data_IF_547268610358
#
_entry.id   IF_547268610358
#
_cell.length_a   1.000
_cell.length_b   1.000
_cell.length_c   1.000
_cell.angle_alpha   90.00
_cell.angle_beta   90.00
_cell.angle_gamma   90.00
#
_symmetry.space_group_name_H-M   'P 1'
#
loop_
_entity.id
_entity.type
_entity.pdbx_description
1 polymer ?
#
# COMPACT_ATOMS: atom_id res chain seq x y z
N UNK A 1 -11.41 -3.78 20.29
CA UNK A 1 -11.40 -2.88 19.02
C UNK A 1 -10.32 -1.80 19.21
N UNK A 2 -9.57 -1.84 18.65
CA UNK A 2 -8.14 -0.74 19.02
C UNK A 2 -8.51 0.69 18.48
N UNK A 3 -7.88 1.92 19.44
CA UNK A 3 -8.86 2.82 19.17
C UNK A 3 -9.25 3.11 17.78
N UNK A 4 -7.84 3.23 16.67
CA UNK A 4 -7.64 3.79 15.54
C UNK A 4 -8.71 2.82 14.80
N UNK A 5 -8.79 1.71 14.51
CA UNK A 5 -10.03 1.15 13.95
C UNK A 5 -11.46 1.19 14.12
N UNK A 6 -11.28 1.79 15.52
CA UNK A 6 -13.03 2.30 15.89
C UNK A 6 -13.28 3.74 15.25
N UNK A 7 -11.99 4.68 15.42
CA UNK A 7 -12.32 6.32 15.14
C UNK A 7 -11.93 6.38 13.44
N UNK A 8 -11.81 5.23 13.01
CA UNK A 8 -11.54 5.12 10.99
C UNK A 8 -13.80 4.41 10.94
N UNK A 9 -14.02 3.74 11.68
CA UNK A 9 -15.01 3.33 11.75
C UNK A 9 -15.91 4.66 11.63
N UNK A 10 -16.33 4.53 12.73
CA UNK A 10 -16.87 6.15 12.90
C UNK A 10 -17.13 7.24 12.13
N UNK A 11 -15.26 7.46 11.52
CA UNK A 11 -15.22 8.50 10.21
C UNK A 11 -16.08 8.23 9.06
N UNK A 12 -15.93 6.47 8.72
CA UNK A 12 -16.60 6.30 7.60
C UNK A 12 -18.29 6.59 7.63
N UNK A 13 -18.92 6.09 9.26
CA UNK A 13 -20.25 5.97 9.07
C UNK A 13 -20.98 7.59 8.66
N UNK A 14 -19.88 8.84 9.05
CA UNK A 14 -20.09 10.37 9.15
C UNK A 14 -19.82 10.25 8.36
N UNK A 15 -18.84 10.43 7.10
CA UNK A 15 -18.93 10.09 5.75
C UNK A 15 -20.22 9.77 5.12
N UNK A 16 -20.90 8.29 5.03
CA UNK A 16 -21.86 7.86 4.82
C UNK A 16 -23.43 8.54 4.56
N UNK A 17 -23.14 9.18 6.56
CA UNK A 17 -24.25 9.99 6.98
C UNK A 17 -24.37 11.46 5.96
N UNK A 18 -23.45 11.82 4.99
CA UNK A 18 -23.29 13.10 4.37
C UNK A 18 -24.02 13.04 2.90
N UNK A 19 -24.95 12.12 2.61
CA UNK A 19 -26.06 12.31 1.46
C UNK A 19 -27.16 13.06 1.86
N UNK A 20 -27.39 14.61 2.19
CA UNK A 20 -29.02 15.15 2.27
C UNK A 20 -28.26 16.66 1.56
N UNK A 21 -27.01 17.42 1.70
CA UNK A 21 -27.12 18.08 1.11
C UNK A 21 -25.93 18.95 0.32
N UNK A 22 -24.99 17.87 -0.31
CA UNK A 22 -23.59 17.93 -0.67
C UNK A 22 -22.93 18.45 -0.14
N UNK A 23 -22.52 18.86 0.78
CA UNK A 23 -21.71 19.57 1.63
C UNK A 23 -20.94 18.74 2.89
N UNK A 24 -19.63 17.96 2.94
CA UNK A 24 -18.66 17.10 4.15
C UNK A 24 -18.44 18.43 5.43
N UNK A 25 -19.83 19.17 5.51
CA UNK A 25 -19.41 19.76 6.76
C UNK A 25 -20.09 17.96 7.87
N UNK A 26 -19.83 17.70 9.06
CA UNK A 26 -18.67 17.92 9.65
C UNK A 26 -18.50 16.14 9.85
N UNK A 27 -17.01 15.86 9.83
CA UNK A 27 -16.52 15.05 10.42
C UNK A 27 -16.12 15.85 11.75
N UNK A 28 -16.28 15.74 13.27
CA UNK A 28 -16.09 16.47 14.25
C UNK A 28 -14.43 16.45 13.97
N UNK A 29 -13.70 17.40 14.04
CA UNK A 29 -12.61 17.39 13.04
C UNK A 29 -11.78 17.14 14.37
N UNK A 30 -10.94 15.76 13.51
CA UNK A 30 -9.25 16.01 13.81
C UNK A 30 -8.48 15.49 15.34
N UNK A 31 -9.16 16.15 16.34
CA UNK A 31 -8.83 15.22 17.48
C UNK A 31 -8.85 13.51 17.64
N UNK A 32 -9.96 13.09 17.85
CA UNK A 32 -9.78 11.88 18.08
C UNK A 32 -9.02 10.99 16.77
N UNK A 33 -9.09 10.99 15.56
CA UNK A 33 -8.68 10.13 14.74
C UNK A 33 -7.08 10.78 14.37
N UNK A 34 -6.38 11.81 15.01
CA UNK A 34 -5.29 12.23 14.84
C UNK A 34 -4.47 11.51 16.23
N UNK A 35 -5.33 11.88 17.09
CA UNK A 35 -4.68 10.79 18.39
C UNK A 35 -4.70 9.60 18.45
N UNK A 36 -5.46 8.77 17.48
CA UNK A 36 -5.65 7.94 17.67
C UNK A 36 -4.67 6.62 16.13
N UNK A 37 -4.43 7.60 15.12
CA UNK A 37 -2.99 7.76 14.48
C UNK A 37 -1.65 8.27 15.66
N UNK A 38 -1.40 8.89 16.19
CA UNK A 38 -0.44 9.65 17.11
C UNK A 38 -0.37 7.92 17.61
N UNK A 39 -1.28 7.39 18.66
CA UNK A 39 -1.22 6.41 19.52
C UNK A 39 -0.72 5.04 18.79
N UNK A 40 -1.39 5.08 17.65
CA UNK A 40 -0.69 3.73 17.12
C UNK A 40 0.85 3.60 16.32
N UNK A 41 1.00 4.92 15.87
CA UNK A 41 2.09 5.05 15.33
C UNK A 41 2.93 5.35 16.93
N UNK A 42 2.85 5.48 17.64
CA UNK A 42 3.38 5.51 19.25
C UNK A 42 4.05 3.96 19.46
N UNK A 43 2.79 3.41 19.37
CA UNK A 43 2.82 1.86 19.62
C UNK A 43 4.26 0.97 18.78
N UNK A 44 3.71 1.51 17.09
CA UNK A 44 4.64 1.04 16.08
C UNK A 44 6.04 1.25 16.37
N UNK A 45 6.43 2.70 17.09
CA UNK A 45 7.79 2.87 17.32
C UNK A 45 7.95 1.75 18.92
N UNK A 46 7.24 1.83 19.44
CA UNK A 46 7.54 0.63 20.52
C UNK A 46 7.77 -0.30 20.23
N UNK A 47 7.00 -1.07 19.37
CA UNK A 47 7.13 -2.57 18.80
C UNK A 47 8.24 -2.79 17.97
N UNK A 48 8.81 -1.67 17.90
CA UNK A 48 9.93 -1.77 16.99
C UNK A 48 9.89 -1.72 15.54
N UNK A 49 8.51 -1.53 14.81
CA UNK A 49 7.98 -2.05 13.44
C UNK A 49 8.75 -1.06 12.37
N UNK A 50 8.92 0.16 12.91
CA UNK A 50 9.67 1.00 11.81
C UNK A 50 10.84 1.93 12.74
N UNK A 51 11.56 2.55 12.43
CA UNK A 51 12.43 3.74 12.31
C UNK A 51 11.77 4.77 12.74
N UNK A 52 11.98 6.02 14.00
CA UNK A 52 11.58 7.20 14.10
C UNK A 52 12.13 8.15 12.10
N UNK A 53 12.85 7.57 11.64
CA UNK A 53 13.48 8.45 10.50
C UNK A 53 13.30 7.82 9.03
N UNK A 54 11.78 6.56 9.41
CA UNK A 54 11.37 5.93 8.56
C UNK A 54 10.86 6.94 7.07
N UNK A 55 10.84 6.56 5.75
CA UNK A 55 10.14 7.59 4.75
C UNK A 55 9.04 7.37 5.01
N UNK A 56 7.28 8.29 5.20
CA UNK A 56 6.79 8.85 4.99
C UNK A 56 5.73 7.30 4.24
N UNK A 57 6.19 7.12 2.90
CA UNK A 57 5.34 6.07 1.69
C UNK A 57 5.50 4.99 2.31
N UNK A 58 6.91 4.46 3.26
CA UNK A 58 7.06 3.09 3.32
C UNK A 58 6.72 3.14 5.11
N UNK A 59 6.24 4.27 5.82
CA UNK A 59 5.71 4.11 6.52
C UNK A 59 4.05 4.39 6.57
N UNK A 60 3.37 4.52 5.89
CA UNK A 60 1.97 4.72 5.01
C UNK A 60 1.59 3.37 4.80
N UNK A 61 2.21 2.28 3.72
CA UNK A 61 2.41 1.30 3.70
C UNK A 61 1.77 0.43 4.58
N UNK A 62 2.79 0.71 5.79
CA UNK A 62 3.34 -0.43 6.84
C UNK A 62 1.78 -0.33 7.77
N UNK A 63 1.78 0.92 8.27
CA UNK A 63 -0.09 1.03 8.21
C UNK A 63 -0.90 0.48 7.92
N UNK A 64 -0.87 0.36 6.31
CA UNK A 64 -1.94 -0.46 5.52
C UNK A 64 -1.53 -1.60 5.51
N UNK A 65 -0.81 -2.39 5.74
CA UNK A 65 -0.52 -3.66 6.52
C UNK A 65 -1.36 -3.92 7.33
N UNK A 66 -0.68 -3.37 8.50
CA UNK A 66 -1.33 -3.11 10.01
C UNK A 66 -2.52 -3.74 9.73
N UNK A 67 -3.51 -3.09 9.04
CA UNK A 67 -5.15 -2.60 8.74
C UNK A 67 -5.33 -4.04 8.01
N UNK A 68 -4.83 -4.61 7.01
CA UNK A 68 -5.13 -5.54 6.86
C UNK A 68 -4.96 -7.27 8.00
N UNK A 69 -3.75 -7.42 8.04
CA UNK A 69 -3.67 -7.93 8.92
C UNK A 69 -4.91 -7.80 10.21
N UNK A 70 -5.15 -6.44 10.19
CA UNK A 70 -6.49 -6.88 11.30
C UNK A 70 -7.40 -7.03 10.97
N UNK A 71 -7.87 -6.62 9.56
CA UNK A 71 -8.89 -7.23 8.82
C UNK A 71 -8.85 -8.84 8.66
N UNK A 72 -7.72 -9.35 9.00
CA UNK A 72 -7.71 -11.18 8.59
C UNK A 72 -7.67 -11.51 9.41
N UNK A 73 -7.78 -11.04 10.52
CA UNK A 73 -8.48 -11.19 12.10
C UNK A 73 -10.31 -11.70 12.30
N UNK A 74 -11.11 -11.02 11.49
CA UNK A 74 -12.11 -10.83 11.23
C UNK A 74 -12.98 -10.14 11.45
N UNK A 75 -12.60 -8.83 11.55
CA UNK A 75 -12.58 -7.21 12.18
C UNK A 75 -13.83 -6.90 11.17
N UNK A 76 -14.23 -5.62 11.48
CA UNK A 76 -15.48 -5.10 10.06
C UNK A 76 -14.52 -4.56 9.58
N UNK A 77 -14.92 -4.44 7.90
CA UNK A 77 -14.53 -4.15 6.83
C UNK A 77 -14.48 -2.44 6.83
N UNK A 78 -15.49 -1.96 7.64
CA UNK A 78 -15.73 -0.53 7.38
C UNK A 78 -14.83 0.35 7.98
N UNK A 79 -13.79 -0.07 8.87
CA UNK A 79 -12.65 0.67 9.40
C UNK A 79 -11.73 0.28 8.09
N UNK A 80 -11.70 -0.15 7.61
CA UNK A 80 -10.29 -0.44 6.96
C UNK A 80 -11.13 0.21 5.12
N UNK A 81 -11.74 1.06 4.99
CA UNK A 81 -12.84 1.46 3.81
C UNK A 81 -12.29 3.01 4.27
N UNK A 82 -12.53 3.43 5.49
CA UNK A 82 -12.00 4.50 5.68
C UNK A 82 -10.27 4.89 5.37
N UNK A 83 -9.38 3.86 5.81
CA UNK A 83 -8.56 4.19 5.69
C UNK A 83 -8.08 3.82 4.04
N UNK A 84 -8.86 3.15 2.99
CA UNK A 84 -8.63 3.32 2.11
C UNK A 84 -8.72 4.75 1.24
N UNK A 85 -9.99 5.16 1.46
CA UNK A 85 -10.70 6.59 0.97
C UNK A 85 -9.33 7.91 1.87
N UNK A 86 -9.21 7.69 2.71
CA UNK A 86 -8.31 8.52 3.20
C UNK A 86 -6.83 8.76 2.74
N UNK A 87 -5.89 7.68 2.65
CA UNK A 87 -4.59 7.54 2.25
C UNK A 87 -4.69 7.31 0.45
N UNK A 88 -5.48 6.95 -0.43
CA UNK A 88 -5.70 6.99 -1.72
C UNK A 88 -6.07 8.50 -2.10
N UNK A 89 -7.32 8.65 -1.39
CA UNK A 89 -8.22 9.73 -1.94
C UNK A 89 -7.18 11.36 -1.38
N UNK A 90 -6.68 11.10 -0.10
CA UNK A 90 -6.43 12.38 0.37
C UNK A 90 -4.63 12.16 0.61
N UNK A 91 -4.04 11.63 -0.45
CA UNK A 91 -2.75 11.28 -0.22
C UNK A 91 -1.84 12.28 0.32
N UNK A 92 -1.54 13.50 -0.27
CA UNK A 92 -0.89 14.78 -0.39
C UNK A 92 -0.84 15.13 1.62
N UNK A 93 -2.53 15.01 2.24
CA UNK A 93 -2.70 15.24 3.04
C UNK A 93 -2.65 14.75 4.12
N UNK A 94 -2.76 13.00 3.95
CA UNK A 94 -2.15 12.26 4.59
C UNK A 94 -0.94 12.01 4.86
N UNK A 95 -0.34 12.04 3.87
CA UNK A 95 1.21 12.39 4.04
C UNK A 95 1.80 13.44 4.99
N UNK A 96 1.47 14.50 4.95
CA UNK A 96 1.45 15.38 5.57
C UNK A 96 1.55 15.20 6.98
N UNK A 97 0.09 14.70 7.39
CA UNK A 97 -0.06 14.26 8.77
C UNK A 97 1.07 13.67 9.16
N UNK A 98 0.95 12.47 8.68
CA UNK A 98 1.82 11.11 9.29
C UNK A 98 2.94 11.89 9.77
N UNK A 99 4.28 12.42 8.63
CA UNK A 99 4.96 13.40 9.00
C UNK A 99 4.94 14.25 9.54
N UNK A 100 4.00 15.11 10.30
CA UNK A 100 3.88 16.25 10.94
C UNK A 100 4.47 15.26 12.70
N UNK A 101 3.52 13.94 12.60
CA UNK A 101 2.89 13.48 13.96
C UNK A 101 4.37 12.51 14.22
N UNK A 102 4.98 11.80 13.19
CA UNK A 102 6.16 11.34 13.61
C UNK A 102 7.61 12.73 13.84
N UNK A 103 7.73 13.60 12.93
CA UNK A 103 8.20 14.55 13.66
C UNK A 103 8.39 15.27 15.14
N UNK A 104 7.26 15.34 15.70
CA UNK A 104 6.37 15.33 16.85
C UNK A 104 6.81 14.11 18.09
N UNK A 105 7.08 13.12 17.51
CA UNK A 105 7.38 12.04 18.18
C UNK A 105 8.68 11.82 18.67
N UNK A 106 9.52 12.41 17.69
CA UNK A 106 11.09 12.46 17.57
C UNK A 106 11.51 13.31 18.51
N UNK A 107 10.61 14.51 18.90
CA UNK A 107 10.88 14.88 20.21
C UNK A 107 10.44 14.21 21.60
N UNK A 108 9.78 13.17 21.64
CA UNK A 108 9.45 12.22 22.59
C UNK A 108 10.38 11.17 22.90
N UNK A 109 11.11 10.50 21.78
CA UNK A 109 11.86 9.29 21.73
C UNK A 109 13.13 9.93 21.12
N UNK A 110 14.20 10.35 21.33
CA UNK A 110 15.11 10.43 20.52
C UNK A 110 16.06 9.43 20.54
N UNK A 111 16.35 8.52 20.74
CA UNK A 111 16.98 7.40 21.23
C UNK A 111 15.95 6.37 20.29
N UNK A 112 15.28 6.28 19.58
CA UNK A 112 14.55 5.33 19.14
C UNK A 112 14.83 4.93 17.86
N UNK A 113 16.05 5.81 16.79
CA UNK A 113 16.96 5.78 16.17
C UNK A 113 18.14 4.81 16.25
N UNK A 114 18.17 3.99 17.42
CA UNK A 114 18.90 3.14 17.90
C UNK A 114 18.96 1.92 18.11
N UNK A 115 17.14 1.57 17.59
CA UNK A 115 16.39 0.46 18.27
C UNK A 115 16.83 -0.67 17.31
N UNK A 116 17.14 -1.83 17.33
CA UNK A 116 16.91 -3.26 16.55
C UNK A 116 15.56 -3.60 15.90
N UNK A 117 15.42 -3.00 14.87
CA UNK A 117 13.94 -3.44 14.40
C UNK A 117 13.27 -4.64 14.75
N UNK A 118 12.00 -5.08 15.01
CA UNK A 118 11.44 -6.42 15.74
C UNK A 118 11.23 -6.94 14.48
N UNK A 119 11.77 -7.72 14.17
CA UNK A 119 11.79 -8.90 13.07
C UNK A 119 10.94 -10.12 13.06
N UNK A 120 10.36 -10.47 14.30
CA UNK A 120 8.85 -11.40 14.58
C UNK A 120 7.93 -10.39 14.25
N UNK A 121 7.82 -9.07 14.41
CA UNK A 121 6.67 -8.26 14.25
C UNK A 121 6.67 -8.13 12.43
N UNK A 122 7.47 -7.88 12.15
CA UNK A 122 7.89 -7.62 10.93
C UNK A 122 7.46 -8.82 9.72
N UNK A 123 7.92 -9.67 10.64
CA UNK A 123 7.39 -10.75 9.73
C UNK A 123 5.94 -11.56 9.25
N UNK A 124 5.36 -11.00 10.53
CA UNK A 124 3.61 -11.25 10.49
C UNK A 124 3.15 -10.23 9.85
N UNK A 125 3.80 -9.01 8.93
CA UNK A 125 2.93 -8.38 8.08
C UNK A 125 4.21 -8.14 6.57
N UNK A 126 5.18 -9.30 6.62
CA UNK A 126 6.21 -9.64 5.57
C UNK A 126 5.37 -9.07 3.97
N UNK A 127 6.49 -8.07 3.70
CA UNK A 127 6.64 -7.62 2.56
C UNK A 127 6.74 -8.94 1.71
N UNK A 128 5.93 -8.79 0.95
CA UNK A 128 6.09 -9.65 -0.50
C UNK A 128 7.76 -9.03 -1.39
N UNK A 129 7.91 -10.47 -1.97
CA UNK A 129 8.98 -10.63 -2.65
C UNK A 129 9.39 -9.52 -3.83
N UNK A 130 10.45 -8.65 -4.23
CA UNK A 130 10.33 -7.58 -5.54
C UNK A 130 11.58 -8.38 -6.36
N UNK A 131 11.39 -7.86 -7.58
CA UNK A 131 10.49 -7.78 -8.22
C UNK A 131 9.05 -8.02 -8.44
N UNK A 132 8.24 -7.54 -8.26
CA UNK A 132 6.37 -8.61 -7.99
C UNK A 132 5.46 -7.72 -9.14
N UNK A 133 5.93 -6.64 -9.69
CA UNK A 133 5.14 -5.90 -10.52
C UNK A 133 5.50 -5.99 -12.02
N UNK A 134 4.50 -6.07 -12.57
CA UNK A 134 4.90 -5.62 -14.24
C UNK A 134 4.26 -4.67 -14.83
N UNK A 135 4.72 -4.40 -15.93
CA UNK A 135 4.03 -3.36 -16.86
C UNK A 135 3.31 -3.98 -18.22
N UNK A 136 2.33 -3.50 -18.60
CA UNK A 136 1.54 -3.71 -19.50
C UNK A 136 0.81 -2.21 -19.95
N UNK A 137 -0.07 -2.60 -21.58
CA UNK A 137 0.02 -1.63 -22.22
C UNK A 137 -1.53 -0.59 -21.46
N UNK A 138 -2.10 -1.69 -20.26
CA UNK A 138 -3.10 -1.06 -20.17
C UNK A 138 -2.86 -0.43 -18.74
N UNK A 139 -1.68 -0.52 -18.22
CA UNK A 139 -1.65 -0.17 -16.77
C UNK A 139 -0.67 -1.39 -15.99
N UNK A 140 -0.58 -1.07 -14.62
CA UNK A 140 0.23 -1.84 -14.07
C UNK A 140 -0.43 -3.44 -13.22
N UNK A 141 0.45 -4.05 -13.27
CA UNK A 141 -0.06 -5.46 -12.42
C UNK A 141 0.88 -6.44 -11.39
N UNK A 142 0.14 -7.00 -10.47
CA UNK A 142 1.11 -7.66 -9.73
C UNK A 142 1.29 -9.13 -9.97
N UNK A 143 2.84 -9.69 -10.13
CA UNK A 143 2.50 -11.18 -10.49
C UNK A 143 1.95 -12.53 -9.56
N UNK A 144 1.73 -11.47 -8.21
CA UNK A 144 1.62 -13.09 -7.00
C UNK A 144 -0.03 -12.45 -6.49
N UNK A 145 -0.62 -11.60 -6.99
CA UNK A 145 -1.89 -11.49 -6.94
C UNK A 145 -3.15 -10.86 -7.81
N UNK A 146 -4.48 -10.60 -7.84
CA UNK A 146 -5.24 -10.47 -8.87
C UNK A 146 -5.20 -8.73 -9.15
N UNK A 147 -4.23 -8.11 -8.39
CA UNK A 147 -4.26 -6.91 -8.71
C UNK A 147 -4.00 -6.33 -9.83
N UNK A 148 -4.96 -5.82 -10.37
CA UNK A 148 -4.42 -4.57 -11.76
C UNK A 148 -4.94 -3.47 -11.50
N UNK A 149 -4.11 -2.54 -12.18
CA UNK A 149 -4.19 -0.29 -11.75
C UNK A 149 -3.71 -0.16 -12.81
N UNK A 150 -5.20 0.43 -13.53
CA UNK A 150 -5.36 1.18 -14.63
C UNK A 150 -3.95 2.35 -15.04
N UNK A 151 -3.69 2.56 -15.44
CA UNK A 151 -3.05 3.91 -16.31
C UNK A 151 -3.59 4.81 -15.46
N UNK A 152 -5.13 4.93 -15.74
CA UNK A 152 -6.11 6.04 -15.07
C UNK A 152 -6.17 6.49 -13.84
N UNK A 153 -5.23 4.93 -13.08
CA UNK A 153 -5.30 5.26 -11.40
C UNK A 153 -4.16 5.15 -10.86
N UNK A 154 -2.98 5.99 -11.65
CA UNK A 154 -1.74 6.29 -11.32
C UNK A 154 -1.74 7.44 -11.34
N UNK A 155 -0.50 8.11 -10.93
CA UNK A 155 0.46 9.15 -11.28
C UNK A 155 1.77 9.05 -11.65
N UNK A 156 2.84 8.63 -12.58
CA UNK A 156 3.88 8.95 -12.40
C UNK A 156 4.59 9.81 -11.67
N UNK A 157 5.50 9.89 -10.51
CA UNK A 157 6.43 10.37 -9.71
C UNK A 157 8.11 10.24 -9.75
N UNK A 158 8.65 11.16 -10.34
CA UNK A 158 9.56 11.37 -10.75
C UNK A 158 10.54 12.06 -9.87
N UNK A 159 10.07 12.23 -7.99
CA UNK A 159 10.75 12.77 -7.12
C UNK A 159 11.94 12.12 -6.69
N UNK A 160 12.31 12.09 -5.51
CA UNK A 160 13.65 11.74 -4.46
C UNK A 160 13.60 9.43 -4.69
N UNK A 161 12.28 9.05 -5.14
CA UNK A 161 12.01 7.77 -5.67
C UNK A 161 11.02 8.15 -6.99
N UNK A 162 11.30 7.24 -7.77
CA UNK A 162 10.72 7.61 -9.27
C UNK A 162 9.73 6.05 -8.85
N UNK A 163 8.58 6.18 -9.46
CA UNK A 163 7.90 5.07 -9.74
C UNK A 163 6.08 5.72 -9.98
N UNK A 164 5.00 5.02 -9.63
CA UNK A 164 3.71 5.11 -9.46
C UNK A 164 3.39 5.68 -8.31
N UNK A 165 2.38 6.67 -8.33
CA UNK A 165 1.74 6.90 -7.07
C UNK A 165 0.03 6.32 -7.34
N UNK A 166 -0.52 5.79 -6.76
CA UNK A 166 -2.19 4.94 -7.16
C UNK A 166 -2.75 5.45 -6.03
N UNK A 167 -3.82 5.82 -7.33
CA UNK A 167 -5.17 6.66 -6.43
C UNK A 167 -6.38 6.02 -6.57
N UNK A 168 -6.63 5.29 -7.29
CA UNK A 168 -8.38 4.59 -7.57
C UNK A 168 -9.33 5.63 -8.42
N UNK A 169 -8.63 6.89 -8.98
CA UNK A 169 -9.55 7.89 -9.00
C UNK A 169 -10.64 7.40 -10.65
N UNK A 170 -10.53 6.17 -11.07
CA UNK A 170 -11.47 6.30 -12.23
C UNK A 170 -12.23 5.05 -12.04
N UNK A 171 -11.62 3.83 -11.16
CA UNK A 171 -12.34 3.02 -10.65
C UNK A 171 -13.20 3.44 -9.48
N UNK A 172 -13.14 4.29 -8.25
CA UNK A 172 -13.67 4.45 -7.32
C UNK A 172 -13.27 2.99 -6.19
N UNK A 173 -13.01 2.12 -6.31
CA UNK A 173 -12.70 0.42 -5.58
C UNK A 173 -11.43 0.94 -5.27
N UNK A 174 -11.20 1.21 -3.78
CA UNK A 174 -10.13 1.10 -3.27
C UNK A 174 -10.13 -0.26 -2.69
N UNK A 175 -8.54 -0.72 -3.42
CA UNK A 175 -7.84 -2.24 -3.13
C UNK A 175 -7.15 -2.03 -2.03
N UNK A 176 -7.04 -2.27 -0.79
CA UNK A 176 -6.36 -2.29 0.15
C UNK A 176 -4.84 -3.68 -0.49
N UNK A 177 -4.95 -4.40 -0.76
CA UNK A 177 -3.53 -4.90 -0.96
C UNK A 177 -2.93 -4.18 -1.90
N UNK A 178 -3.49 -3.30 -2.73
CA UNK A 178 -2.39 -2.26 -3.62
C UNK A 178 -1.68 -1.95 -2.70
N UNK A 179 -0.38 -1.07 -2.72
CA UNK A 179 0.23 -0.35 -2.14
C UNK A 179 0.09 0.86 -2.60
N UNK A 180 0.47 2.27 -1.92
CA UNK A 180 0.00 3.58 -2.28
C UNK A 180 1.43 4.12 -3.29
N UNK A 181 2.40 3.44 -2.98
CA UNK A 181 3.29 3.76 -4.30
C UNK A 181 3.90 2.45 -4.51
N UNK A 182 4.51 2.46 -6.06
CA UNK A 182 5.10 1.61 -6.63
C UNK A 182 6.46 1.81 -7.16
N UNK A 183 7.48 1.52 -6.49
CA UNK A 183 8.52 2.27 -6.90
C UNK A 183 9.39 1.36 -8.39
N UNK A 184 9.52 2.38 -9.36
CA UNK A 184 9.82 1.69 -10.97
C UNK A 184 11.16 0.83 -10.54
N UNK A 185 11.96 0.12 -10.00
CA UNK A 185 12.60 -0.50 -10.02
C UNK A 185 11.96 -1.98 -8.94
N UNK A 186 10.89 -2.06 -8.68
CA UNK A 186 10.09 -2.92 -8.20
C UNK A 186 9.38 -3.27 -9.67
N UNK A 187 9.22 -2.69 -10.43
CA UNK A 187 8.49 -3.16 -11.95
C UNK A 187 9.39 -3.56 -13.02
N UNK A 188 9.09 -4.64 -13.57
CA UNK A 188 9.35 -5.27 -14.62
C UNK A 188 8.92 -4.78 -16.00
N UNK A 189 9.40 -4.43 -16.71
CA UNK A 189 8.69 -4.32 -17.78
C UNK A 189 9.27 -5.18 -18.90
N UNK A 190 8.18 -6.30 -19.76
CA UNK A 190 7.92 -7.29 -20.00
C UNK A 190 9.25 -6.90 -21.37
N UNK A 191 10.11 -8.14 -21.63
CA UNK A 191 10.63 -7.82 -22.84
C UNK A 191 10.01 -8.66 -23.66
N UNK A 192 9.95 -8.35 -25.21
CA UNK A 192 9.24 -9.08 -26.31
C UNK A 192 10.42 -9.03 -27.63
N UNK A 193 10.54 -10.18 -27.91
CA UNK A 193 11.76 -10.48 -29.04
C UNK A 193 10.79 -11.41 -29.83
N UNK A 194 10.71 -11.67 -30.86
CA UNK A 194 10.13 -12.59 -31.90
C UNK A 194 9.15 -13.15 -31.75
N UNK A 195 8.30 -12.43 -31.25
CA UNK A 195 6.73 -12.87 -30.88
C UNK A 195 7.06 -14.29 -29.27
N UNK A 196 7.84 -14.20 -29.08
CA UNK A 196 8.11 -14.58 -27.37
C UNK A 196 7.94 -13.30 -26.47
N UNK A 197 7.63 -13.46 -25.05
CA UNK A 197 7.64 -12.44 -24.02
C UNK A 197 9.20 -13.21 -22.97
N UNK A 198 9.63 -12.26 -22.57
CA UNK A 198 10.44 -12.71 -21.61
C UNK A 198 10.08 -11.78 -20.30
N UNK A 199 10.33 -12.47 -18.71
CA UNK A 199 9.92 -12.21 -17.63
C UNK A 199 10.35 -13.16 -16.55
N UNK A 200 10.80 -12.02 -15.39
CA UNK A 200 11.14 -12.63 -14.44
C UNK A 200 10.06 -13.32 -13.58
N UNK A 201 10.47 -14.45 -13.25
CA UNK A 201 9.75 -15.67 -12.01
C UNK A 201 10.04 -14.79 -10.85
N UNK A 202 8.91 -14.26 -10.41
CA UNK A 202 8.38 -13.39 -9.17
C UNK A 202 9.06 -14.31 -7.77
N UNK A 203 9.47 -15.78 -8.01
CA UNK A 203 9.44 -16.42 -6.64
C UNK A 203 10.83 -16.96 -6.67
N UNK A 204 11.82 -16.78 -7.94
CA UNK A 204 13.31 -17.26 -7.63
C UNK A 204 13.70 -16.92 -8.72
N UNK A 205 13.19 -15.26 -9.45
CA UNK A 205 13.66 -14.48 -10.04
C UNK A 205 14.30 -14.81 -11.51
N UNK A 206 14.49 -16.47 -11.62
CA UNK A 206 14.10 -17.28 -13.28
C UNK A 206 13.95 -16.40 -14.43
N UNK A 207 14.58 -16.08 -14.88
CA UNK A 207 14.18 -15.98 -16.55
C UNK A 207 13.02 -16.97 -17.49
N UNK A 208 11.61 -16.54 -17.33
CA UNK A 208 10.75 -17.62 -17.89
C UNK A 208 10.38 -17.01 -19.05
N UNK A 209 9.83 -17.83 -20.27
CA UNK A 209 9.84 -17.70 -21.71
C UNK A 209 8.21 -17.97 -21.66
N UNK A 210 7.22 -16.80 -22.40
CA UNK A 210 5.70 -17.09 -22.34
C UNK A 210 5.97 -16.74 -24.58
N UNK A 211 4.51 -17.00 -25.08
CA UNK A 211 4.30 -16.54 -26.29
C UNK A 211 3.53 -14.70 -25.39
N UNK A 212 3.52 -14.08 -26.63
CA UNK A 212 3.07 -13.02 -26.65
C UNK A 212 1.39 -13.13 -27.24
N UNK A 213 1.05 -12.61 -26.17
CA UNK A 213 -0.46 -12.75 -26.49
C UNK A 213 -0.86 -11.81 -25.38
N UNK A 214 -2.46 -11.12 -25.26
CA UNK A 214 -2.47 -10.04 -24.52
C UNK A 214 -2.88 -10.65 -23.13
N UNK A 215 -2.85 -11.91 -22.69
CA UNK A 215 -3.06 -12.51 -21.72
C UNK A 215 -1.65 -13.42 -21.58
N UNK A 216 -1.12 -13.85 -20.67
CA UNK A 216 0.23 -14.61 -20.60
C UNK A 216 -0.04 -15.26 -19.23
N UNK A 217 0.06 -16.68 -19.24
CA UNK A 217 0.21 -17.86 -18.19
C UNK A 217 1.60 -18.04 -17.90
N UNK A 218 2.31 -18.57 -17.08
CA UNK A 218 3.90 -18.79 -17.19
C UNK A 218 4.07 -19.69 -15.96
N UNK A 219 4.86 -20.98 -16.34
CA UNK A 219 5.01 -21.64 -15.49
C UNK A 219 6.65 -21.18 -15.22
N UNK A 220 6.78 -20.82 -14.00
CA UNK A 220 8.49 -21.18 -13.65
C UNK A 220 9.14 -22.56 -13.94
N UNK A 221 10.19 -22.69 -14.93
CA UNK A 221 10.78 -24.20 -15.32
C UNK A 221 11.76 -24.54 -13.61
N UNK A 222 12.20 -23.70 -13.06
CA UNK A 222 12.88 -23.52 -11.81
C UNK A 222 12.45 -24.21 -10.59
N UNK A 223 10.98 -22.89 -10.14
CA UNK A 223 10.67 -23.43 -8.89
C UNK A 223 9.24 -24.00 -9.09
N UNK A 224 8.71 -24.08 -10.45
CA UNK A 224 6.90 -24.54 -10.53
C UNK A 224 5.99 -23.79 -10.17
N UNK A 225 6.67 -22.02 -9.71
CA UNK A 225 5.35 -21.46 -9.38
C UNK A 225 4.81 -21.09 -10.71
N UNK A 226 3.45 -20.70 -10.23
CA UNK A 226 2.83 -20.41 -11.26
C UNK A 226 2.28 -19.29 -10.90
N UNK A 227 1.85 -17.98 -12.42
CA UNK A 227 1.17 -16.75 -12.48
C UNK A 227 0.92 -15.93 -13.90
N UNK A 228 -0.11 -15.69 -13.79
CA UNK A 228 -0.64 -14.87 -15.06
C UNK A 228 -0.47 -13.12 -15.31
N UNK A 229 -0.16 -12.49 -16.13
CA UNK A 229 -0.10 -11.24 -16.35
C UNK A 229 -0.66 -10.88 -17.81
N UNK A 230 -1.24 -9.74 -17.62
CA UNK A 230 -1.48 -8.74 -18.95
C UNK A 230 -0.52 -7.86 -19.75
N UNK A 231 -0.65 -8.09 -20.95
CA UNK A 231 0.82 -7.37 -21.97
C UNK A 231 0.25 -5.86 -22.31
#
# INVERSE_FOLDING_TARGET
MPEFFRTMAIAQHSIAQKNMFGNPQGIRQDLGFETALRLVLMAGLNERLFTINEDTKSLVNLLRLLVLKWYSFGNQVDACLYFGHYFYAFQSHSQYAVKLLMEQSRLVAPEADKVVPNKEGLALIGMSPEPRWYKSVDGVGDKLSTIFLEIADLATVDAQVSGFQVHFKKSNQYDLRAPLFIRADAIEVPEVLNDKVIVRCPHCGQKCRGHYFRHIEITCPKCQGHWSQRM
#
